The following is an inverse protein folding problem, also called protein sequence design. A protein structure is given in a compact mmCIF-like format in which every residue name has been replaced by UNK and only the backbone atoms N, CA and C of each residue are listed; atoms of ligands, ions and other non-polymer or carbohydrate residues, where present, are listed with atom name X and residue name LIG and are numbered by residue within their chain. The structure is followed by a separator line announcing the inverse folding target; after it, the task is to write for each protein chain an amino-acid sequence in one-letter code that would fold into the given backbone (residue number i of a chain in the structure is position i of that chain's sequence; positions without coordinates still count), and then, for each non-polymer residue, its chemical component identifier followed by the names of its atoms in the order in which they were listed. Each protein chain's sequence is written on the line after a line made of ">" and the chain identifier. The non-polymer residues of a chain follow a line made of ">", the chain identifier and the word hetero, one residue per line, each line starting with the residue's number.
data_IF_644733352288
#
_entry.id   IF_644733352288
#
_cell.length_a   1.000
_cell.length_b   1.000
_cell.length_c   1.000
_cell.angle_alpha   90.00
_cell.angle_beta   90.00
_cell.angle_gamma   90.00
#
_symmetry.space_group_name_H-M   'P 1'
#
loop_
_entity.id
_entity.type
_entity.pdbx_description
1 polymer ?
#
# COMPACT_ATOMS: atom_id res chain seq x y z
N UNK A 1 24.89 -21.22 -1.52
CA UNK A 1 24.96 -19.60 -1.32
C UNK A 1 24.55 -18.75 -0.83
N UNK A 2 24.89 -18.77 0.92
CA UNK A 2 23.99 -17.84 1.51
C UNK A 2 25.43 -16.61 2.70
N UNK A 3 25.66 -16.02 1.33
CA UNK A 3 26.32 -14.90 2.09
C UNK A 3 25.74 -14.23 2.74
N UNK A 4 25.93 -13.61 3.79
CA UNK A 4 24.68 -12.98 5.00
C UNK A 4 24.41 -11.53 4.18
N UNK A 5 22.84 -11.63 3.57
CA UNK A 5 22.87 -10.72 2.51
C UNK A 5 23.21 -8.97 3.77
N UNK A 6 22.35 -9.27 4.74
CA UNK A 6 23.30 -7.88 5.55
C UNK A 6 24.46 -7.76 5.28
N UNK A 7 25.62 -8.23 5.28
CA UNK A 7 26.97 -7.99 5.07
C UNK A 7 27.18 -7.91 3.45
N UNK A 8 26.33 -8.28 2.56
CA UNK A 8 26.15 -8.12 1.10
C UNK A 8 26.22 -6.17 0.77
N UNK A 9 25.35 -6.25 1.35
CA UNK A 9 24.98 -5.01 1.48
C UNK A 9 24.71 -3.27 2.40
N UNK A 10 24.97 -4.22 3.61
CA UNK A 10 25.48 -3.34 5.15
C UNK A 10 26.27 -1.56 4.43
N UNK A 11 27.20 -1.87 3.07
CA UNK A 11 27.74 -0.48 2.57
C UNK A 11 27.34 -0.10 1.30
N UNK A 12 26.22 -0.49 0.89
CA UNK A 12 25.83 -0.61 -0.47
C UNK A 12 24.40 -0.66 -0.38
N UNK A 13 23.41 0.31 -0.16
CA UNK A 13 22.18 0.15 0.43
C UNK A 13 21.34 0.59 -1.01
N UNK A 14 21.89 1.50 -2.21
CA UNK A 14 21.52 1.39 -3.54
C UNK A 14 21.21 0.32 -4.06
N UNK A 15 22.14 -0.73 -4.39
CA UNK A 15 22.56 -1.92 -4.74
C UNK A 15 21.44 -2.67 -3.91
N UNK A 16 21.27 -2.51 -2.81
CA UNK A 16 20.09 -3.42 -2.09
C UNK A 16 18.73 -3.21 -2.87
N UNK A 17 18.38 -1.43 -2.69
CA UNK A 17 17.12 -1.04 -2.55
C UNK A 17 16.98 -1.41 -4.43
N UNK A 18 17.84 -0.75 -5.57
CA UNK A 18 17.61 -1.25 -6.58
C UNK A 18 16.83 -3.08 -7.45
N UNK A 19 17.94 -3.90 -6.56
CA UNK A 19 17.61 -5.29 -6.45
C UNK A 19 16.17 -5.43 -5.73
N UNK A 20 15.61 -4.63 -5.51
CA UNK A 20 14.48 -5.32 -4.57
C UNK A 20 12.95 -4.84 -6.19
N UNK A 21 13.77 -4.31 -6.79
CA UNK A 21 13.06 -3.41 -8.59
C UNK A 21 13.29 -4.14 -9.18
N UNK A 22 14.50 -4.96 -9.43
CA UNK A 22 14.69 -5.25 -11.23
C UNK A 22 15.33 -6.82 -10.66
N UNK A 23 16.13 -7.08 -9.60
CA UNK A 23 16.76 -8.75 -9.39
C UNK A 23 16.10 -9.05 -8.02
N UNK A 24 14.57 -9.24 -7.75
CA UNK A 24 13.87 -9.37 -6.21
C UNK A 24 14.59 -11.38 -5.87
N UNK A 25 14.70 -11.83 -6.64
CA UNK A 25 14.66 -12.98 -6.16
C UNK A 25 16.04 -13.50 -5.48
N UNK A 26 17.21 -12.83 -5.57
CA UNK A 26 18.79 -12.36 -5.21
C UNK A 26 18.47 -12.77 -3.67
N UNK A 27 17.24 -12.07 -3.15
CA UNK A 27 16.78 -11.49 -1.75
C UNK A 27 15.90 -12.16 -0.91
N UNK A 28 15.62 -13.36 -1.74
CA UNK A 28 14.82 -14.61 -0.95
C UNK A 28 15.54 -15.62 0.09
N UNK A 29 15.57 -15.61 0.85
CA UNK A 29 16.13 -17.05 1.88
C UNK A 29 15.64 -17.61 1.91
N UNK A 30 16.30 -19.20 2.37
CA UNK A 30 15.75 -20.63 2.50
C UNK A 30 15.59 -20.93 3.78
N UNK A 31 15.85 -19.92 4.68
CA UNK A 31 15.45 -20.11 6.07
C UNK A 31 14.06 -19.92 6.67
N UNK A 32 13.45 -20.85 5.31
CA UNK A 32 11.50 -20.21 6.30
C UNK A 32 10.96 -21.50 6.69
N UNK A 33 10.95 -21.03 7.82
CA UNK A 33 10.15 -22.18 8.76
C UNK A 33 8.39 -21.61 8.62
N UNK A 34 7.99 -22.82 8.15
CA UNK A 34 6.67 -22.33 7.65
C UNK A 34 5.67 -22.08 9.20
N UNK A 35 5.75 -21.01 9.64
CA UNK A 35 4.97 -20.86 10.87
C UNK A 35 3.75 -19.89 10.44
N UNK A 36 2.56 -20.33 10.61
CA UNK A 36 1.52 -19.51 10.56
C UNK A 36 1.42 -17.83 11.33
N UNK A 37 1.40 -17.51 10.72
CA UNK A 37 2.11 -16.02 11.63
C UNK A 37 0.13 -15.53 12.22
N UNK A 38 0.46 -15.42 13.19
CA UNK A 38 -1.03 -14.43 14.40
C UNK A 38 -0.78 -13.04 13.69
N UNK A 39 -2.46 -13.17 13.28
CA UNK A 39 -3.17 -11.95 13.13
C UNK A 39 -2.77 -10.61 13.71
N UNK A 40 -2.17 -10.70 15.03
CA UNK A 40 -1.92 -10.36 16.10
C UNK A 40 -0.49 -9.73 16.05
N UNK A 41 0.51 -10.49 15.34
CA UNK A 41 1.91 -9.36 15.02
C UNK A 41 1.68 -8.25 15.05
N UNK A 42 2.55 -7.45 15.62
CA UNK A 42 2.39 -5.58 15.51
C UNK A 42 1.40 -5.12 16.79
N UNK A 43 0.40 -5.95 17.39
CA UNK A 43 -0.79 -5.11 17.76
C UNK A 43 0.06 -5.05 19.83
N UNK A 44 0.60 -4.59 19.61
CA UNK A 44 1.01 -4.09 21.51
C UNK A 44 0.38 -3.99 22.43
N UNK A 45 0.74 -4.43 23.73
CA UNK A 45 0.52 -4.86 25.06
C UNK A 45 -0.35 -3.35 25.12
N UNK A 46 -1.58 -3.64 25.87
CA UNK A 46 -2.36 -2.54 26.11
C UNK A 46 -3.15 -2.26 27.20
N UNK A 47 -3.16 -0.86 27.85
CA UNK A 47 -3.70 -0.90 29.35
C UNK A 47 -5.04 -0.89 29.31
N UNK A 48 -5.56 -0.54 28.73
CA UNK A 48 -7.44 -0.95 28.48
C UNK A 48 -7.74 -1.30 26.68
N UNK A 49 -8.94 -1.29 26.25
CA UNK A 49 -9.33 -1.68 24.77
C UNK A 49 -10.48 -0.48 24.93
N UNK A 50 -10.50 -0.20 24.01
CA UNK A 50 -11.84 0.85 23.63
C UNK A 50 -12.54 0.60 22.72
N UNK A 51 -14.03 0.78 21.99
CA UNK A 51 -14.64 0.87 21.51
C UNK A 51 -14.63 2.30 20.63
N UNK A 52 -14.73 2.04 19.20
CA UNK A 52 -14.95 3.16 18.42
C UNK A 52 -16.32 3.93 18.84
N UNK A 53 -16.40 5.49 18.84
CA UNK A 53 -16.89 6.39 18.91
C UNK A 53 -17.52 6.21 17.85
N UNK A 54 -19.21 7.20 17.51
CA UNK A 54 -19.51 7.73 16.26
C UNK A 54 -19.34 8.89 15.19
N UNK A 55 -18.10 9.36 15.68
CA UNK A 55 -17.69 10.14 14.80
C UNK A 55 -17.01 9.76 13.47
N UNK A 56 -16.74 11.11 12.61
CA UNK A 56 -16.64 11.03 11.08
C UNK A 56 -14.93 10.49 11.47
N UNK A 57 -14.30 10.54 12.18
CA UNK A 57 -12.84 9.87 12.56
C UNK A 57 -12.49 8.51 12.35
N UNK A 58 -13.57 7.81 13.40
CA UNK A 58 -13.88 6.77 13.57
C UNK A 58 -14.70 5.63 12.66
N UNK A 59 -15.16 6.54 12.19
CA UNK A 59 -15.97 5.92 10.55
C UNK A 59 -15.33 5.69 9.56
N UNK A 60 -13.95 7.28 9.52
CA UNK A 60 -12.82 7.00 8.36
C UNK A 60 -11.90 5.75 9.06
N UNK A 61 -11.93 5.94 9.62
CA UNK A 61 -10.26 4.66 10.14
C UNK A 61 -11.29 3.35 9.73
N UNK A 62 -12.44 2.93 10.12
CA UNK A 62 -13.01 1.57 10.25
C UNK A 62 -12.73 1.37 8.83
N UNK A 63 -13.08 2.73 8.05
CA UNK A 63 -13.63 2.40 6.69
C UNK A 63 -12.22 2.24 5.91
N UNK A 64 -11.35 2.43 6.43
CA UNK A 64 -10.21 2.60 5.54
C UNK A 64 -9.13 1.12 5.80
N UNK A 65 -9.22 0.73 7.01
CA UNK A 65 -8.60 -0.50 7.71
C UNK A 65 -8.63 -1.73 8.51
N UNK A 66 -10.28 -1.43 8.97
CA UNK A 66 -10.81 -2.67 9.87
C UNK A 66 -10.69 -4.24 8.82
N UNK A 67 -10.94 -5.04 9.49
CA UNK A 67 -11.10 -6.43 8.93
C UNK A 67 -12.68 -6.15 8.16
N UNK A 68 -12.90 -6.36 7.25
CA UNK A 68 -13.98 -6.29 5.94
C UNK A 68 -14.64 -7.67 5.51
N UNK A 69 -13.77 -8.48 5.49
CA UNK A 69 -14.01 -9.73 5.06
C UNK A 69 -12.99 -11.02 5.81
N UNK A 70 -13.46 -12.01 6.29
CA UNK A 70 -13.18 -13.10 6.51
C UNK A 70 -13.11 -14.05 5.71
N UNK A 71 -12.02 -14.98 4.95
CA UNK A 71 -12.15 -15.72 4.39
C UNK A 71 -11.30 -16.82 4.73
N UNK A 72 -11.66 -18.02 4.14
CA UNK A 72 -11.68 -19.74 4.46
C UNK A 72 -10.74 -20.06 3.27
N UNK A 73 -9.56 -20.20 2.85
CA UNK A 73 -9.03 -20.54 2.09
C UNK A 73 -8.17 -22.29 2.32
N UNK A 74 -8.17 -22.62 1.54
CA UNK A 74 -7.90 -24.24 1.63
C UNK A 74 -6.46 -24.04 0.57
N UNK A 75 -5.11 -24.29 0.89
CA UNK A 75 -4.08 -24.52 -0.19
C UNK A 75 -3.32 -25.49 -0.04
N UNK A 76 -3.14 -26.05 -0.60
CA UNK A 76 -2.40 -27.96 -0.06
C UNK A 76 -2.71 -28.83 0.91
N UNK A 77 -4.05 -28.79 1.02
CA UNK A 77 -4.20 -29.25 1.88
C UNK A 77 -4.54 -28.69 3.52
N UNK A 78 -3.91 -26.96 3.79
CA UNK A 78 -3.83 -26.67 4.72
C UNK A 78 -5.12 -26.14 4.82
N UNK A 79 -5.64 -25.44 5.58
CA UNK A 79 -6.62 -24.10 5.93
C UNK A 79 -5.74 -22.98 6.43
N UNK A 80 -6.14 -21.95 5.88
CA UNK A 80 -5.79 -20.55 6.14
C UNK A 80 -6.79 -19.72 5.95
N UNK A 81 -6.90 -19.09 7.49
CA UNK A 81 -7.81 -17.65 7.21
C UNK A 81 -7.13 -16.51 7.00
N UNK A 82 -7.55 -15.90 6.32
CA UNK A 82 -7.55 -15.12 5.83
C UNK A 82 -8.85 -13.45 6.36
N UNK A 83 -7.79 -12.36 7.75
CA UNK A 83 -8.82 -11.32 7.54
C UNK A 83 -8.27 -10.41 6.63
N UNK A 84 -9.47 -10.03 5.68
CA UNK A 84 -8.99 -9.26 4.77
C UNK A 84 -9.36 -7.86 5.02
N UNK A 85 -9.13 -6.46 4.18
CA UNK A 85 -8.89 -5.42 4.82
C UNK A 85 -9.27 -4.72 3.47
N UNK A 86 -9.83 -3.74 3.29
CA UNK A 86 -10.00 -3.04 2.16
C UNK A 86 -8.41 -2.47 1.76
N UNK A 87 -7.48 -2.81 1.76
CA UNK A 87 -6.24 -3.07 1.19
C UNK A 87 -5.75 -3.60 0.81
N UNK A 88 -5.05 -3.43 -0.30
CA UNK A 88 -3.93 -4.89 -0.72
C UNK A 88 -2.93 -4.69 0.12
N UNK A 89 -2.68 -5.80 0.79
CA UNK A 89 -0.99 -6.33 1.01
C UNK A 89 -0.59 -7.28 0.52
N UNK A 90 0.75 -7.26 0.28
CA UNK A 90 1.57 -8.73 -0.20
C UNK A 90 1.33 -10.00 0.15
N UNK A 91 0.61 -11.00 -0.19
CA UNK A 91 0.25 -11.86 1.08
C UNK A 91 -1.10 -11.92 2.21
N UNK A 92 -1.40 -10.65 1.88
CA UNK A 92 -2.21 -10.63 2.98
C UNK A 92 -1.69 -10.46 4.81
N UNK A 93 -0.33 -9.62 4.88
CA UNK A 93 0.34 -9.98 6.13
C UNK A 93 0.04 -8.52 6.61
N UNK A 94 -0.17 -7.55 5.95
CA UNK A 94 -1.04 -5.84 6.66
C UNK A 94 0.16 -5.92 7.61
N UNK A 95 1.24 -5.44 6.86
CA UNK A 95 2.15 -4.92 8.05
C UNK A 95 2.11 -3.45 8.63
N UNK A 96 1.36 -2.57 8.34
CA UNK A 96 1.37 -1.35 8.55
C UNK A 96 0.32 -1.62 10.31
N UNK A 97 1.01 -0.44 11.07
CA UNK A 97 -0.04 -0.04 12.31
C UNK A 97 -0.71 1.77 12.44
N UNK A 98 -1.69 1.62 12.58
CA UNK A 98 -2.08 3.12 12.91
C UNK A 98 -2.17 3.43 14.42
N UNK A 99 -1.32 4.74 14.75
CA UNK A 99 -1.27 5.04 16.20
C UNK A 99 -2.25 6.63 16.09
N UNK A 100 -2.61 7.19 16.68
CA UNK A 100 -3.60 8.20 17.32
C UNK A 100 -3.33 8.82 18.50
N UNK A 101 -3.53 9.66 18.51
CA UNK A 101 -3.59 10.76 20.15
C UNK A 101 -3.77 11.93 19.98
N UNK A 102 -5.54 11.62 19.90
CA UNK A 102 -6.54 12.88 19.90
C UNK A 102 -6.27 13.88 20.80
N UNK A 103 -6.02 14.23 21.89
CA UNK A 103 -5.62 15.00 22.85
C UNK A 103 -4.32 15.21 23.66
N UNK A 104 -3.33 14.91 22.79
CA UNK A 104 -2.09 15.14 23.36
C UNK A 104 -1.40 14.27 24.29
N UNK A 105 -2.48 13.33 25.20
CA UNK A 105 -2.71 12.98 26.12
C UNK A 105 -1.97 11.15 26.10
N UNK A 106 -3.39 10.79 25.34
CA UNK A 106 -3.67 9.47 25.62
C UNK A 106 -3.03 9.08 24.25
N UNK A 107 -2.75 8.03 24.25
CA UNK A 107 -1.63 7.57 23.00
C UNK A 107 -2.31 5.96 22.91
N UNK A 108 -3.10 6.29 21.36
CA UNK A 108 -3.73 4.88 21.16
C UNK A 108 -2.98 4.09 19.62
N UNK A 109 -3.34 2.36 19.51
CA UNK A 109 -3.19 1.99 18.50
C UNK A 109 -4.49 1.44 18.38
N UNK A 110 -4.89 2.08 17.21
CA UNK A 110 -6.38 1.02 16.09
C UNK A 110 -5.90 -0.37 15.82
N UNK A 111 -6.61 -1.20 16.39
CA UNK A 111 -7.10 -2.88 16.44
C UNK A 111 -7.90 -2.78 15.14
N UNK A 112 -7.31 -2.93 13.47
CA UNK A 112 -7.65 -3.71 12.83
C UNK A 112 -8.97 -4.98 12.84
N UNK A 113 -8.57 -6.12 13.58
CA UNK A 113 -9.74 -7.28 13.93
C UNK A 113 -10.47 -6.68 14.51
N UNK A 114 -10.47 -6.22 15.91
CA UNK A 114 -11.63 -5.17 16.14
C UNK A 114 -12.25 -4.12 16.24
N UNK A 115 -12.05 -3.02 15.28
CA UNK A 115 -11.78 -1.91 15.11
C UNK A 115 -12.41 -1.47 16.79
N UNK A 116 -11.18 -1.41 17.04
CA UNK A 116 -11.20 -1.05 18.73
C UNK A 116 -10.31 -0.11 18.71
N UNK A 117 -9.56 1.08 19.91
CA UNK A 117 -8.69 1.17 20.30
C UNK A 117 -7.93 0.62 21.48
N UNK A 118 -6.77 0.55 20.81
CA UNK A 118 -5.66 0.17 22.17
C UNK A 118 -4.95 1.16 22.80
N UNK A 119 -5.12 1.54 24.31
CA UNK A 119 -4.67 2.47 24.83
C UNK A 119 -3.23 1.73 25.50
N UNK A 120 -1.98 2.77 24.68
CA UNK A 120 -0.55 2.26 25.30
C UNK A 120 0.04 2.75 26.24
N UNK A 121 -0.40 4.53 26.42
CA UNK A 121 0.06 5.32 27.34
C UNK A 121 -1.04 6.66 27.62
N UNK A 122 -0.55 7.20 28.53
CA UNK A 122 -1.00 8.02 28.88
C UNK A 122 -0.12 9.02 29.41
N UNK A 123 0.72 10.47 28.69
CA UNK A 123 1.55 11.05 29.13
C UNK A 123 0.99 12.01 30.14
N UNK A 124 1.86 12.35 31.12
CA UNK A 124 1.73 13.05 32.31
C UNK A 124 1.18 14.59 31.91
N UNK A 125 1.63 15.33 30.39
CA UNK A 125 1.51 16.64 29.86
C UNK A 125 1.64 16.38 28.50
N UNK A 126 0.28 17.11 28.14
CA UNK A 126 -0.04 17.13 27.27
C UNK A 126 1.11 17.29 25.45
N UNK A 127 1.32 16.32 24.96
CA UNK A 127 2.41 16.40 23.73
C UNK A 127 2.26 17.42 22.41
N UNK A 128 2.61 18.18 22.42
CA UNK A 128 2.02 18.76 21.35
C UNK A 128 2.22 18.05 19.67
N UNK A 129 3.54 17.46 20.10
CA UNK A 129 3.85 17.25 18.24
C UNK A 129 3.16 15.70 18.03
N UNK A 130 2.14 15.37 19.08
CA UNK A 130 0.87 13.90 18.80
C UNK A 130 -0.03 14.76 18.69
N UNK A 131 -0.69 15.83 18.71
CA UNK A 131 -1.82 16.01 19.33
C UNK A 131 -2.34 16.34 17.77
N UNK A 132 -3.56 15.07 17.63
CA UNK A 132 -4.32 15.07 16.62
C UNK A 132 -4.17 14.57 15.05
N UNK A 133 -3.10 13.93 15.41
CA UNK A 133 -2.49 12.92 14.37
C UNK A 133 -2.63 11.52 14.59
N UNK A 134 -2.38 10.74 12.85
CA UNK A 134 -2.73 9.84 13.18
C UNK A 134 -0.73 9.37 12.73
N UNK A 135 -0.40 8.29 13.07
CA UNK A 135 1.20 7.70 12.74
C UNK A 135 0.82 6.63 11.61
N UNK A 136 1.38 6.31 10.91
CA UNK A 136 1.69 5.23 10.51
C UNK A 136 3.07 4.57 10.58
N UNK A 137 3.35 3.01 10.88
CA UNK A 137 4.66 2.77 11.10
C UNK A 137 4.55 1.20 10.25
N UNK A 138 5.21 0.71 10.10
CA UNK A 138 5.71 -0.70 9.50
C UNK A 138 6.05 -2.19 10.19
N UNK A 139 5.62 -2.65 10.99
CA UNK A 139 5.86 -4.41 11.61
C UNK A 139 6.37 -4.93 10.12
N UNK A 140 8.00 -4.64 9.86
CA UNK A 140 8.07 -5.26 8.82
C UNK A 140 8.42 -6.93 8.73
N UNK A 141 8.96 -7.63 10.09
CA UNK A 141 9.22 -8.80 10.25
C UNK A 141 7.98 -9.44 9.42
N UNK A 142 6.84 -9.19 9.65
CA UNK A 142 5.57 -9.68 8.77
C UNK A 142 5.43 -10.15 7.48
N UNK A 143 6.22 -9.25 6.89
CA UNK A 143 6.86 -9.32 5.20
C UNK A 143 7.79 -9.97 5.30
N UNK A 144 8.50 -9.93 6.12
CA UNK A 144 10.05 -10.61 6.28
C UNK A 144 10.40 -11.99 5.75
N UNK A 145 8.95 -12.51 7.13
CA UNK A 145 9.01 -13.44 7.34
C UNK A 145 8.39 -14.31 5.91
N UNK A 146 7.62 -14.11 4.72
CA UNK A 146 7.11 -14.46 3.89
C UNK A 146 8.29 -13.96 2.31
N UNK A 147 8.93 -12.99 2.40
CA UNK A 147 9.26 -12.40 1.57
C UNK A 147 10.91 -12.39 1.66
N UNK A 148 11.09 -12.71 2.79
CA UNK A 148 12.51 -12.56 3.47
C UNK A 148 13.45 -11.22 3.03
N UNK A 149 14.52 -10.52 2.31
CA UNK A 149 14.59 -8.87 2.19
C UNK A 149 13.97 -8.30 0.98
N UNK A 150 13.43 -8.82 -0.20
CA UNK A 150 12.16 -8.11 -1.03
C UNK A 150 11.18 -7.61 -0.34
N UNK A 151 10.63 -8.07 1.16
CA UNK A 151 9.65 -7.93 2.18
C UNK A 151 9.32 -6.25 2.70
N UNK A 152 11.03 -5.76 2.14
CA UNK A 152 10.64 -4.07 2.98
C UNK A 152 10.28 -3.29 1.78
N UNK A 153 10.47 -3.39 0.23
CA UNK A 153 9.42 -2.77 -0.65
C UNK A 153 8.31 -3.06 -0.64
N UNK A 154 8.07 -4.28 -0.52
CA UNK A 154 6.37 -4.47 -0.13
C UNK A 154 6.04 -3.72 1.10
N UNK A 155 6.45 -3.87 2.10
CA UNK A 155 6.07 -2.99 3.23
C UNK A 155 5.95 -1.18 3.18
N UNK A 156 6.74 -1.00 2.36
CA UNK A 156 6.76 0.54 1.79
C UNK A 156 5.36 0.76 1.03
N UNK A 157 5.23 0.06 -0.07
CA UNK A 157 3.59 -0.26 -1.13
C UNK A 157 2.88 -0.37 -0.42
N UNK A 158 2.49 -1.41 0.91
CA UNK A 158 1.42 -1.64 1.79
C UNK A 158 1.18 -0.45 2.38
N UNK A 159 1.83 0.54 2.96
CA UNK A 159 2.05 1.74 3.37
C UNK A 159 1.42 2.46 2.63
N UNK A 160 1.76 2.65 1.27
CA UNK A 160 1.02 3.51 0.44
C UNK A 160 -0.53 3.25 0.22
N UNK A 161 -0.71 2.19 0.15
CA UNK A 161 -1.86 1.79 0.24
C UNK A 161 -2.86 2.14 1.35
N UNK A 162 -1.97 1.82 2.23
CA UNK A 162 -3.40 2.19 3.55
C UNK A 162 -3.41 3.67 3.67
N UNK A 163 -1.89 4.60 3.37
CA UNK A 163 -2.20 5.95 3.27
C UNK A 163 -3.76 6.62 2.09
N UNK A 164 -3.38 6.03 0.92
CA UNK A 164 -4.35 6.65 -0.38
C UNK A 164 -5.98 5.65 0.20
N UNK A 165 -5.87 5.14 1.33
CA UNK A 165 -7.03 4.34 1.78
C UNK A 165 -7.75 5.28 2.84
N UNK A 166 -6.25 5.87 3.64
CA UNK A 166 -7.26 6.52 4.85
C UNK A 166 -7.42 7.66 4.46
N UNK A 167 -6.47 8.47 3.67
CA UNK A 167 -6.96 9.57 3.19
C UNK A 167 -7.95 9.64 2.31
N UNK A 168 -8.05 9.08 1.47
CA UNK A 168 -9.57 8.70 0.69
C UNK A 168 -10.85 8.65 1.59
N UNK A 169 -10.73 7.81 2.68
CA UNK A 169 -11.78 7.76 3.35
C UNK A 169 -12.03 9.51 4.35
N UNK A 170 -10.83 9.73 5.00
CA UNK A 170 -11.14 10.99 5.95
C UNK A 170 -11.85 12.09 4.79
N UNK A 171 -11.28 12.26 3.80
CA UNK A 171 -11.66 13.39 2.97
C UNK A 171 -13.42 12.72 2.46
N UNK A 172 -14.19 11.56 2.08
CA UNK A 172 -15.27 11.38 2.19
C UNK A 172 -16.26 11.73 3.35
N UNK A 173 -15.61 11.62 4.54
CA UNK A 173 -16.33 12.10 5.41
C UNK A 173 -16.11 13.43 5.59
N UNK A 174 -15.71 14.19 4.61
CA UNK A 174 -15.48 16.01 4.96
C UNK A 174 -14.49 15.89 5.98
N UNK A 175 -13.83 15.54 6.25
CA UNK A 175 -12.23 15.53 7.10
C UNK A 175 -11.14 16.35 6.31
N UNK A 176 -10.96 17.23 6.08
CA UNK A 176 -9.70 18.15 5.86
C UNK A 176 -8.40 17.39 6.36
N UNK A 177 -7.80 16.76 6.15
CA UNK A 177 -6.22 16.27 6.42
C UNK A 177 -5.05 16.50 5.86
N UNK A 178 -3.80 16.76 6.91
CA UNK A 178 -2.62 16.82 5.31
C UNK A 178 -1.87 15.11 5.83
N UNK A 179 -1.19 14.80 4.62
CA UNK A 179 0.00 13.81 4.60
C UNK A 179 1.44 14.36 4.71
N UNK A 180 2.13 13.67 5.54
CA UNK A 180 3.50 14.47 6.09
C UNK A 180 4.47 13.04 6.15
N UNK A 181 5.61 13.83 5.54
CA UNK A 181 6.36 12.63 5.03
C UNK A 181 7.99 13.68 5.30
N UNK A 182 8.05 14.03 7.19
CA UNK A 182 9.15 14.93 6.89
C UNK A 182 9.86 14.15 8.19
N UNK A 183 11.12 14.12 7.73
CA UNK A 183 12.41 13.34 8.92
C UNK A 183 12.23 14.31 10.04
N UNK A 184 12.07 15.24 10.25
CA UNK A 184 12.08 16.62 11.45
C UNK A 184 10.77 16.15 12.38
N UNK A 185 9.71 15.69 11.49
CA UNK A 185 8.77 15.53 12.67
C UNK A 185 8.63 14.61 12.71
N UNK A 186 8.98 13.09 12.00
CA UNK A 186 9.18 11.85 12.34
C UNK A 186 10.52 12.06 13.52
N UNK A 187 11.09 12.78 13.81
CA UNK A 187 12.18 12.76 15.41
C UNK A 187 11.45 13.34 16.22
N UNK A 188 10.52 14.28 15.97
CA UNK A 188 9.68 14.93 16.94
C UNK A 188 8.74 13.78 17.28
N UNK A 189 8.24 13.28 16.96
CA UNK A 189 7.46 12.25 17.25
C UNK A 189 7.82 10.76 17.89
N UNK A 190 8.88 10.74 17.19
CA UNK A 190 9.63 9.33 18.10
C UNK A 190 10.31 9.96 19.34
N UNK A 191 10.76 11.23 19.43
CA UNK A 191 11.09 11.29 20.79
C UNK A 191 10.21 10.85 21.71
N UNK A 192 8.94 11.49 21.50
CA UNK A 192 8.01 11.22 22.52
C UNK A 192 7.68 9.38 22.56
N UNK A 193 7.58 9.08 21.69
CA UNK A 193 6.59 7.67 21.63
C UNK A 193 8.38 6.45 21.65
N UNK A 194 9.45 6.77 21.55
CA UNK A 194 10.25 5.56 21.75
C UNK A 194 10.19 4.30 22.97
N UNK A 195 9.92 5.11 24.20
CA UNK A 195 9.56 4.18 25.13
C UNK A 195 8.06 3.24 24.72
N UNK A 196 7.50 3.80 23.84
CA UNK A 196 6.19 2.45 23.77
C UNK A 196 6.17 1.88 22.62
N UNK A 197 6.89 2.29 21.04
CA UNK A 197 7.36 1.81 19.94
C UNK A 197 8.81 1.74 19.98
N UNK A 198 9.69 0.87 19.97
CA UNK A 198 10.75 0.67 19.42
C UNK A 198 11.26 -0.33 18.56
N UNK A 199 10.62 -0.85 17.68
CA UNK A 199 11.01 -1.92 16.78
C UNK A 199 10.31 -1.75 15.21
N UNK A 200 9.56 -0.60 15.23
CA UNK A 200 8.45 -0.03 14.25
C UNK A 200 8.81 1.42 13.59
N UNK A 201 9.82 1.36 12.14
CA UNK A 201 9.57 2.84 11.67
C UNK A 201 8.33 3.51 11.77
N UNK A 202 8.16 4.85 11.35
CA UNK A 202 7.46 5.79 10.64
C UNK A 202 7.66 6.17 9.63
N UNK A 203 6.69 5.42 9.03
CA UNK A 203 6.73 5.49 7.63
C UNK A 203 5.83 6.75 7.43
N UNK A 204 4.73 7.50 7.40
CA UNK A 204 4.23 8.96 7.12
C UNK A 204 3.21 9.28 8.81
N UNK A 205 2.77 10.81 9.22
CA UNK A 205 2.11 11.09 9.56
C UNK A 205 0.92 11.78 8.67
N UNK A 206 -0.23 11.38 9.58
CA UNK A 206 -1.28 12.23 8.82
C UNK A 206 -2.13 13.32 10.03
N UNK A 207 -1.90 14.56 9.77
CA UNK A 207 -2.28 15.72 10.62
C UNK A 207 -3.69 15.85 10.52
N UNK A 208 -4.60 16.10 11.21
CA UNK A 208 -5.84 16.16 11.14
C UNK A 208 -6.39 17.71 11.89
N UNK A 209 -7.33 18.39 11.10
CA UNK A 209 -7.77 19.98 12.29
C UNK A 209 -8.21 19.51 13.36
N UNK A 210 -7.47 20.88 14.71
CA UNK A 210 -7.55 20.49 15.95
C UNK A 210 -8.61 20.09 16.41
N UNK A 211 -10.03 20.97 15.61
CA UNK A 211 -11.30 20.80 16.32
C UNK A 211 -12.04 19.25 16.07
N UNK A 212 -11.30 18.38 15.00
CA UNK A 212 -11.71 17.16 14.93
C UNK A 212 -11.18 15.88 15.65
N UNK A 213 -11.68 15.66 16.38
CA UNK A 213 -11.15 14.47 16.74
C UNK A 213 -11.80 12.90 17.23
N UNK A 214 -11.63 11.66 17.25
CA UNK A 214 -12.00 10.77 18.18
C UNK A 214 -11.86 10.63 19.75
N UNK A 215 -12.88 10.48 20.52
CA UNK A 215 -12.46 10.24 22.03
C UNK A 215 -13.28 8.60 22.09
N UNK A 216 -11.95 7.47 21.95
CA UNK A 216 -12.81 6.64 22.73
C UNK A 216 -13.33 6.24 23.35
N UNK A 217 -14.76 5.77 23.67
CA UNK A 217 -15.64 5.70 25.06
C UNK A 217 -15.73 4.96 26.23
N UNK A 218 -16.37 4.06 25.91
CA UNK A 218 -16.42 2.61 26.29
C UNK A 218 -15.40 1.53 26.75
N UNK A 219 -15.11 1.78 28.03
CA UNK A 219 -13.83 0.79 28.12
C UNK A 219 -14.25 -0.39 28.27
N UNK A 220 -13.77 -1.64 26.48
CA UNK A 220 -14.68 -3.29 26.78
C UNK A 220 -13.72 -3.90 28.28
N UNK A 221 -14.47 -4.53 28.52
CA UNK A 221 -13.98 -5.58 29.81
C UNK A 221 -13.31 -7.04 28.82
N UNK A 222 -12.32 -7.52 29.25
CA UNK A 222 -11.81 -8.85 29.41
C UNK A 222 -11.44 -8.66 27.54
N UNK A 223 -10.82 -8.08 26.94
CA UNK A 223 -10.03 -7.66 25.16
C UNK A 223 -9.00 -7.01 25.98
N UNK A 224 -7.84 -7.80 26.92
CA UNK A 224 -6.11 -7.31 27.01
C UNK A 224 -5.31 -7.98 26.13
N UNK A 225 -4.76 -7.60 25.51
CA UNK A 225 -3.40 -8.25 25.26
C UNK A 225 -2.51 -8.40 25.98
N UNK A 226 -1.89 -9.04 26.48
CA UNK A 226 -0.99 -9.72 27.91
C UNK A 226 0.02 -9.58 27.56
N UNK A 227 0.57 -9.26 26.23
CA UNK A 227 1.89 -9.20 25.93
C UNK A 227 2.40 -9.03 24.68
N UNK A 228 3.34 -8.28 24.40
CA UNK A 228 3.49 -7.34 23.01
C UNK A 228 4.13 -9.02 22.52
N UNK A 229 3.43 -8.98 21.08
CA UNK A 229 3.22 -10.43 19.94
C UNK A 229 4.61 -9.57 18.73
N UNK A 230 6.09 -9.46 19.85
CA UNK A 230 7.03 -9.34 19.35
C UNK A 230 7.40 -8.89 17.95
N UNK A 231 7.58 -8.29 17.71
CA UNK A 231 8.67 -7.87 15.61
C UNK A 231 10.08 -8.16 16.12
N UNK A 232 10.44 -9.18 15.20
CA UNK A 232 11.84 -9.36 15.49
C UNK A 232 12.68 -8.24 14.33
N UNK A 233 13.65 -7.16 14.76
CA UNK A 233 14.30 -6.39 13.76
C UNK A 233 15.27 -7.14 13.08
N UNK A 234 15.22 -6.47 11.96
CA UNK A 234 15.74 -7.06 10.74
C UNK A 234 16.98 -5.69 10.66
N UNK A 235 18.30 -6.23 10.55
CA UNK A 235 19.46 -5.05 10.79
C UNK A 235 19.60 -4.33 9.50
N UNK A 236 19.24 -4.95 8.31
CA UNK A 236 19.50 -4.22 7.23
C UNK A 236 18.21 -3.44 7.10
N UNK A 237 17.42 -3.41 7.46
CA UNK A 237 15.93 -2.47 7.33
C UNK A 237 16.08 -1.26 7.92
N UNK A 238 16.66 -1.53 9.35
CA UNK A 238 17.02 -0.82 10.97
C UNK A 238 17.95 0.49 10.16
N UNK A 239 19.26 -0.14 9.50
CA UNK A 239 20.12 -0.09 9.06
C UNK A 239 19.41 1.60 7.90
N UNK A 240 18.35 0.66 6.61
CA UNK A 240 17.93 1.69 5.92
C UNK A 240 17.28 2.97 6.88
N UNK A 241 16.31 2.73 7.65
CA UNK A 241 15.72 3.85 8.60
C UNK A 241 16.54 5.00 8.83
N UNK A 242 17.50 4.34 9.80
CA UNK A 242 18.70 5.21 10.31
C UNK A 242 19.32 6.35 9.31
N UNK A 243 19.64 5.84 7.64
CA UNK A 243 20.01 6.41 6.58
C UNK A 243 18.80 7.65 6.24
N UNK A 244 17.88 6.85 6.30
CA UNK A 244 16.94 7.72 5.83
C UNK A 244 16.16 9.00 6.95
N UNK A 245 16.62 8.80 7.70
CA UNK A 245 16.24 9.70 8.57
C UNK A 245 17.22 11.09 8.95
N UNK A 246 18.37 10.41 8.39
CA UNK A 246 19.57 11.26 8.24
C UNK A 246 19.54 12.32 7.21
N UNK A 247 19.29 12.05 5.91
CA UNK A 247 18.98 12.51 4.27
C UNK A 247 17.60 13.44 5.00
N UNK A 248 17.09 13.72 5.57
CA UNK A 248 16.09 14.72 5.67
C UNK A 248 15.24 15.22 4.57
N UNK A 249 14.04 14.38 4.69
CA UNK A 249 12.65 14.71 3.32
C UNK A 249 11.81 15.62 3.99
N UNK A 250 10.95 16.49 3.60
CA UNK A 250 10.21 17.60 3.65
C UNK A 250 9.29 17.43 3.19
N UNK A 251 8.44 16.20 2.76
CA UNK A 251 7.05 16.47 1.64
C UNK A 251 5.66 16.19 3.14
N UNK A 252 4.69 17.20 2.41
CA UNK A 252 3.23 17.25 3.01
C UNK A 252 2.01 17.78 1.61
N UNK A 253 1.61 17.14 1.76
CA UNK A 253 0.06 17.07 0.71
C UNK A 253 -1.30 17.38 1.77
N UNK A 254 -1.75 18.85 1.28
CA UNK A 254 -2.81 18.96 1.92
C UNK A 254 -4.10 18.38 0.97
N UNK A 255 -4.99 17.64 2.22
CA UNK A 255 -5.89 17.14 1.09
C UNK A 255 -7.20 18.05 1.65
N UNK A 256 -8.03 18.87 0.45
CA UNK A 256 -9.05 18.92 0.70
C UNK A 256 -10.12 18.01 0.85
N UNK A 257 -11.54 18.73 0.96
CA UNK A 257 -12.49 17.81 1.43
C UNK A 257 -12.93 16.84 0.10
N UNK A 258 -13.53 15.88 0.14
CA UNK A 258 -13.35 14.69 -0.43
C UNK A 258 -15.00 14.06 -0.90
N UNK A 259 -16.12 14.79 -0.42
CA UNK A 259 -17.63 14.73 0.18
C UNK A 259 -18.37 14.49 -0.77
N UNK A 260 -17.55 14.81 -1.81
CA UNK A 260 -18.77 14.56 -3.35
C UNK A 260 -18.83 13.39 -3.89
N UNK A 261 -17.50 12.11 -2.96
CA UNK A 261 -17.54 11.02 -3.28
C UNK A 261 -18.09 9.82 -2.09
N UNK A 262 -19.01 10.43 -1.40
CA UNK A 262 -19.84 9.91 -0.08
C UNK A 262 -20.21 8.55 -0.66
N UNK A 263 -20.21 7.61 -1.78
CA UNK A 263 -20.84 6.82 -1.83
C UNK A 263 -19.91 5.57 -2.29
N UNK A 264 -18.50 6.10 -1.91
CA UNK A 264 -17.20 5.51 -2.45
C UNK A 264 -17.35 4.15 -1.39
N UNK A 265 -18.15 3.21 -0.59
CA UNK A 265 -17.92 1.83 -0.22
C UNK A 265 -17.74 0.76 -1.36
N UNK A 266 -18.07 0.94 -2.37
CA UNK A 266 -18.66 -0.32 -2.99
C UNK A 266 -16.94 -0.91 -3.79
N UNK A 267 -16.05 -0.20 -3.74
CA UNK A 267 -14.83 -0.66 -4.40
C UNK A 267 -14.08 -1.88 -3.38
N UNK A 268 -14.64 -1.86 -1.63
CA UNK A 268 -14.10 -2.82 -0.96
C UNK A 268 -14.25 -4.32 -1.35
N UNK A 269 -15.18 -4.72 -2.29
CA UNK A 269 -15.60 -5.71 -2.71
C UNK A 269 -14.78 -6.20 -4.20
N UNK A 270 -14.10 -5.36 -4.81
CA UNK A 270 -13.43 -5.34 -6.59
C UNK A 270 -12.06 -5.28 -5.57
N UNK A 271 -11.90 -5.41 -4.83
CA UNK A 271 -10.18 -5.25 -4.06
C UNK A 271 -9.60 -6.43 -4.19
N UNK A 272 -8.64 -7.25 -4.92
CA UNK A 272 -8.35 -8.53 -4.89
C UNK A 272 -6.70 -8.61 -4.59
N UNK A 273 -6.66 -9.31 -3.29
CA UNK A 273 -5.21 -9.76 -2.85
C UNK A 273 -5.10 -10.26 -1.27
N UNK A 274 -4.54 -11.31 -0.73
CA UNK A 274 -4.09 -12.34 -1.90
C UNK A 274 -4.84 -13.42 -2.80
N UNK A 275 -4.70 -14.03 -3.47
CA UNK A 275 -5.48 -15.12 -4.19
C UNK A 275 -5.76 -14.08 -5.74
N UNK A 276 -5.09 -14.70 -6.28
CA UNK A 276 -5.86 -13.85 -7.94
C UNK A 276 -7.38 -14.58 -7.89
N UNK A 277 -8.59 -13.82 -7.89
CA UNK A 277 -9.26 -14.01 -8.56
C UNK A 277 -9.93 -13.51 -9.64
N UNK A 278 -11.01 -13.22 -9.79
CA UNK A 278 -11.72 -13.33 -11.67
C UNK A 278 -10.27 -12.29 -12.20
N UNK A 279 -9.96 -12.25 -13.32
CA UNK A 279 -9.00 -11.58 -13.97
C UNK A 279 -9.20 -12.12 -15.43
N UNK A 280 -9.52 -13.43 -15.63
CA UNK A 280 -9.67 -13.85 -17.02
C UNK A 280 -10.97 -13.46 -17.56
N UNK A 281 -11.26 -12.78 -18.52
CA UNK A 281 -12.59 -12.26 -19.55
C UNK A 281 -13.28 -12.67 -20.80
N UNK A 282 -14.29 -13.05 -20.70
CA UNK A 282 -15.18 -13.25 -21.93
C UNK A 282 -15.68 -12.19 -22.80
N UNK A 283 -15.64 -11.27 -22.41
CA UNK A 283 -16.23 -9.82 -23.39
C UNK A 283 -15.38 -8.87 -23.77
N UNK A 284 -14.85 -8.50 -24.92
CA UNK A 284 -14.42 -7.46 -24.88
C UNK A 284 -14.63 -5.95 -24.96
N UNK A 285 -15.83 -5.81 -24.82
CA UNK A 285 -16.63 -4.21 -24.87
C UNK A 285 -16.73 -3.81 -23.26
N UNK A 286 -15.55 -3.06 -22.48
CA UNK A 286 -15.72 -2.55 -21.23
C UNK A 286 -15.46 -1.35 -21.36
N UNK A 287 -15.13 -0.94 -22.61
CA UNK A 287 -14.62 0.85 -22.61
C UNK A 287 -15.79 1.78 -21.62
N UNK A 288 -17.12 1.99 -21.73
CA UNK A 288 -17.59 2.30 -20.78
C UNK A 288 -17.66 2.82 -19.43
N UNK A 289 -16.90 1.79 -18.62
CA UNK A 289 -16.41 1.44 -17.34
C UNK A 289 -15.11 1.92 -17.20
N UNK A 290 -14.18 1.86 -18.09
CA UNK A 290 -13.62 2.23 -17.89
C UNK A 290 -12.71 3.65 -18.02
N UNK A 291 -13.94 4.29 -19.30
CA UNK A 291 -13.91 6.32 -19.40
C UNK A 291 -14.21 6.52 -18.03
N UNK A 292 -15.65 6.18 -17.30
CA UNK A 292 -16.38 6.08 -15.87
C UNK A 292 -14.99 6.28 -15.01
N UNK A 293 -14.15 5.32 -14.54
CA UNK A 293 -13.17 4.83 -13.83
C UNK A 293 -11.61 5.78 -13.89
N UNK A 294 -11.17 6.47 -15.32
CA UNK A 294 -10.57 7.16 -15.72
C UNK A 294 -10.81 8.66 -15.18
N UNK A 295 -12.17 8.84 -15.51
CA UNK A 295 -12.45 10.13 -14.97
C UNK A 295 -12.64 10.50 -14.02
N UNK A 296 -13.09 9.21 -13.32
CA UNK A 296 -13.25 9.42 -11.69
C UNK A 296 -11.48 9.54 -10.79
N UNK A 297 -10.46 8.67 -11.27
CA UNK A 297 -8.92 8.57 -10.99
C UNK A 297 -8.32 10.30 -11.15
N UNK A 298 -9.07 10.71 -12.44
CA UNK A 298 -7.98 11.67 -12.55
C UNK A 298 -9.03 12.80 -12.00
N UNK A 299 -10.16 13.21 -10.86
CA UNK A 299 -10.17 14.51 -9.75
C UNK A 299 -10.09 14.01 -8.43
N UNK A 300 -10.02 12.89 -8.18
CA UNK A 300 -9.38 12.27 -7.39
C UNK A 300 -7.54 12.48 -7.02
N UNK A 301 -6.59 12.44 -7.96
CA UNK A 301 -5.44 12.27 -8.26
C UNK A 301 -5.12 14.19 -8.59
N UNK A 302 -5.80 14.91 -8.73
CA UNK A 302 -6.10 16.73 -8.56
C UNK A 302 -5.60 16.80 -7.25
N UNK A 303 -6.29 16.24 -5.89
CA UNK A 303 -6.14 16.74 -4.67
C UNK A 303 -4.52 16.11 -3.99
N UNK A 304 -3.89 15.34 -5.06
CA UNK A 304 -2.90 14.83 -4.49
C UNK A 304 -1.52 15.48 -5.27
N UNK A 305 -1.84 16.12 -6.49
CA UNK A 305 -0.69 16.70 -6.79
C UNK A 305 0.51 17.24 -7.01
N UNK A 306 0.11 17.65 -5.76
CA UNK A 306 2.33 18.12 -4.72
C UNK A 306 2.73 17.28 -4.27
N UNK A 307 2.11 15.57 -4.27
CA UNK A 307 2.76 15.15 -3.76
C UNK A 307 3.09 13.69 -4.91
N UNK A 308 2.61 14.11 -6.27
CA UNK A 308 2.67 12.87 -7.23
C UNK A 308 2.96 13.64 -8.75
N UNK A 309 3.66 14.44 -8.50
CA UNK A 309 3.96 15.55 -9.92
C UNK A 309 5.18 14.83 -10.71
N UNK A 310 5.95 14.10 -9.98
CA UNK A 310 6.75 13.03 -10.51
C UNK A 310 6.22 11.42 -10.74
N UNK A 311 5.04 11.29 -10.69
CA UNK A 311 4.69 9.83 -11.08
C UNK A 311 3.81 9.95 -12.46
N UNK A 312 4.28 8.44 -12.71
CA UNK A 312 3.35 8.20 -14.11
C UNK A 312 2.71 7.07 -14.20
N UNK A 313 1.37 6.93 -14.88
CA UNK A 313 0.39 6.08 -15.11
C UNK A 313 0.78 5.69 -16.39
N UNK A 314 0.87 4.34 -16.90
CA UNK A 314 0.13 4.04 -18.34
C UNK A 314 -0.37 2.67 -18.26
N UNK A 315 -1.00 3.38 -18.99
CA UNK A 315 -2.88 2.31 -19.33
C UNK A 315 -2.66 1.66 -20.25
N UNK A 316 -2.28 0.17 -20.13
CA UNK A 316 -2.38 -0.44 -21.64
C UNK A 316 -4.12 -1.53 -21.47
N UNK A 317 -4.80 -1.04 -22.43
CA UNK A 317 -6.18 -1.91 -22.44
C UNK A 317 -6.72 -2.28 -23.87
N UNK A 318 -7.02 -3.61 -23.76
CA UNK A 318 -7.81 -4.20 -24.76
C UNK A 318 -9.47 -3.61 -25.08
N UNK A 319 -9.79 -2.91 -23.83
CA UNK A 319 -10.93 -2.22 -24.31
C UNK A 319 -11.98 -1.48 -25.26
N UNK A 320 -10.56 -0.51 -26.08
CA UNK A 320 -10.67 0.58 -27.06
C UNK A 320 -10.20 -0.47 -28.26
N UNK A 321 -9.82 -2.06 -28.33
CA UNK A 321 -9.56 -2.62 -29.52
C UNK A 321 -10.93 -2.31 -30.78
N UNK A 322 -10.68 -1.34 -31.69
CA UNK A 322 -11.53 -1.46 -32.67
C UNK A 322 -10.80 -2.26 -33.94
N UNK A 323 -9.68 -2.33 -34.20
CA UNK A 323 -9.35 -3.03 -35.66
C UNK A 323 -7.66 -3.91 -34.97
N UNK A 324 -6.91 -3.84 -34.56
CA UNK A 324 -5.58 -4.59 -34.46
C UNK A 324 -4.74 -4.05 -33.46
N UNK A 325 -5.50 -4.65 -31.94
CA UNK A 325 -4.30 -4.77 -30.51
C UNK A 325 -4.66 -3.40 -29.39
N UNK A 326 -4.08 -3.97 -28.64
CA UNK A 326 -4.39 -2.89 -27.21
C UNK A 326 -4.01 -1.55 -27.66
N UNK A 327 -4.58 -0.79 -26.83
CA UNK A 327 -3.89 0.89 -27.08
C UNK A 327 -3.47 1.29 -25.97
N UNK A 328 -2.06 2.07 -25.73
CA UNK A 328 -1.26 2.59 -24.88
C UNK A 328 -1.86 4.12 -24.12
N UNK A 329 -2.20 4.50 -23.03
CA UNK A 329 -2.33 5.85 -22.72
C UNK A 329 -1.69 6.15 -21.21
N UNK A 330 -0.92 7.54 -21.82
CA UNK A 330 -0.01 7.72 -20.50
C UNK A 330 -0.81 9.22 -19.98
N UNK A 331 -0.49 9.02 -18.62
CA UNK A 331 -1.31 10.26 -18.06
C UNK A 331 0.27 10.66 -17.23
N UNK A 332 0.81 12.13 -17.49
CA UNK A 332 1.31 12.88 -16.85
C UNK A 332 0.69 13.59 -16.29
N UNK A 333 1.30 13.82 -14.94
CA UNK A 333 0.33 14.19 -13.58
C UNK A 333 0.83 15.70 -13.28
N UNK A 334 1.94 16.60 -14.07
CA UNK A 334 2.27 17.72 -13.33
C UNK A 334 1.34 18.25 -14.90
N UNK A 335 1.04 17.91 -16.06
CA UNK A 335 0.04 18.94 -16.92
C UNK A 335 -0.98 18.49 -17.00
N UNK A 336 -2.11 18.74 -16.16
CA UNK A 336 -3.28 18.71 -15.74
C UNK A 336 -4.02 17.23 -15.78
N UNK A 337 -3.26 15.96 -15.27
CA UNK A 337 -3.82 14.81 -15.18
C UNK A 337 -4.55 14.28 -16.31
N UNK A 338 -3.60 14.54 -17.48
CA UNK A 338 -4.54 14.01 -19.03
C UNK A 338 -4.12 13.29 -19.31
N UNK A 339 -5.03 12.12 -19.66
CA UNK A 339 -4.46 10.59 -20.47
C UNK A 339 -4.14 11.07 -21.43
N UNK A 340 -3.26 11.06 -22.18
CA UNK A 340 -2.63 11.32 -23.73
C UNK A 340 -2.71 9.98 -24.62
N UNK A 341 -3.20 9.50 -25.72
CA UNK A 341 -2.82 8.23 -26.17
C UNK A 341 -1.50 8.35 -26.90
N UNK A 342 -0.32 7.41 -26.56
CA UNK A 342 0.79 7.72 -26.96
C UNK A 342 1.16 6.33 -28.21
N UNK A 343 0.61 5.14 -27.98
CA UNK A 343 0.63 4.37 -29.77
C UNK A 343 -0.38 2.85 -29.33
N UNK A 344 -0.34 2.41 -30.47
CA UNK A 344 -0.91 1.13 -30.26
C UNK A 344 0.21 -0.05 -30.22
N UNK A 345 0.02 -0.85 -29.00
CA UNK A 345 0.60 -2.39 -28.46
C UNK A 345 0.47 -2.98 -29.17
N UNK A 346 1.52 -4.48 -29.17
CA UNK A 346 1.30 -5.86 -28.99
C UNK A 346 0.94 -6.07 -27.44
N UNK A 347 0.16 -6.29 -27.41
CA UNK A 347 0.35 -7.95 -25.90
C UNK A 347 1.40 -8.67 -25.87
N UNK A 348 1.87 -9.17 -27.20
CA UNK A 348 2.65 -10.59 -27.18
C UNK A 348 3.46 -10.04 -26.55
N UNK A 349 4.52 -11.56 -25.97
CA UNK A 349 5.37 -11.09 -24.63
C UNK A 349 4.95 -10.86 -23.25
N UNK A 350 3.97 -9.77 -23.32
CA UNK A 350 3.36 -9.61 -21.68
C UNK A 350 3.54 -10.66 -20.76
N UNK A 351 3.10 -11.93 -21.05
CA UNK A 351 3.26 -12.90 -20.08
C UNK A 351 4.78 -12.98 -19.51
N UNK A 352 6.03 -12.87 -20.41
CA UNK A 352 7.06 -13.25 -19.42
C UNK A 352 7.82 -12.00 -18.89
N UNK A 353 6.93 -10.63 -18.71
CA UNK A 353 7.40 -10.04 -17.83
C UNK A 353 6.74 -10.26 -16.28
N UNK A 354 6.07 -11.26 -16.13
CA UNK A 354 5.73 -12.54 -14.82
C UNK A 354 6.75 -13.14 -14.29
N UNK A 355 7.17 -13.10 -12.94
CA UNK A 355 8.38 -13.73 -12.50
C UNK A 355 7.93 -15.26 -12.12
N UNK A 356 6.74 -15.23 -11.60
CA UNK A 356 6.45 -16.36 -10.92
C UNK A 356 4.95 -17.32 -11.71
N UNK A 357 4.53 -16.47 -12.82
CA UNK A 357 3.71 -17.19 -13.80
C UNK A 357 2.36 -17.21 -13.14
N UNK A 358 2.30 -17.07 -12.19
CA UNK A 358 0.80 -16.85 -11.50
C UNK A 358 -0.75 -16.37 -12.26
N UNK A 359 -0.33 -15.72 -12.78
CA UNK A 359 -1.53 -15.06 -12.92
C UNK A 359 -0.47 -14.92 -14.89
N UNK A 360 -1.77 -15.09 -15.91
CA UNK A 360 -1.77 -15.23 -16.95
C UNK A 360 -2.19 -13.64 -17.54
N UNK A 361 -0.98 -12.42 -17.38
CA UNK A 361 -1.66 -11.16 -17.36
C UNK A 361 -2.11 -10.62 -18.94
N UNK A 362 -2.10 -11.62 -20.07
CA UNK A 362 -2.81 -11.62 -21.35
C UNK A 362 -3.72 -11.78 -21.44
N UNK A 363 -4.37 -12.39 -20.48
CA UNK A 363 -5.96 -12.71 -20.14
C UNK A 363 -6.65 -11.25 -19.58
N UNK A 364 -6.30 -10.59 -18.81
CA UNK A 364 -6.38 -9.51 -18.45
C UNK A 364 -7.01 -7.85 -19.47
N UNK A 365 -7.90 -7.79 -19.20
CA UNK A 365 -8.32 -6.55 -19.73
C UNK A 365 -7.81 -5.32 -19.99
N UNK A 366 -7.06 -5.33 -18.93
CA UNK A 366 -5.69 -4.14 -18.93
C UNK A 366 -5.12 -4.25 -17.73
N UNK A 367 -3.59 -3.53 -18.32
CA UNK A 367 -2.41 -3.66 -17.22
C UNK A 367 -2.54 -2.11 -16.76
N UNK A 368 -2.35 -1.52 -15.72
CA UNK A 368 -2.07 -0.35 -15.72
C UNK A 368 -0.68 -0.27 -14.82
N UNK A 369 0.60 0.39 -15.41
CA UNK A 369 1.93 0.03 -14.63
C UNK A 369 2.06 1.63 -14.55
N UNK A 370 2.41 1.53 -12.82
CA UNK A 370 2.90 3.12 -12.26
C UNK A 370 4.53 2.91 -12.11
N UNK A 371 5.06 4.21 -12.60
CA UNK A 371 6.40 4.65 -12.84
C UNK A 371 6.47 6.13 -12.06
N UNK A 372 7.88 6.39 -11.92
CA UNK A 372 8.66 7.58 -11.70
C UNK A 372 9.45 7.46 -12.49
N UNK A 373 10.00 9.22 -12.63
CA UNK A 373 11.24 10.02 -13.29
C UNK A 373 12.48 9.45 -12.70
N UNK A 374 12.30 8.98 -11.14
CA UNK A 374 13.61 8.64 -10.36
C UNK A 374 14.33 7.48 -11.70
N UNK A 375 15.02 7.12 -11.99
CA UNK A 375 16.03 6.38 -12.47
C UNK A 375 16.93 5.48 -11.86
N UNK A 376 16.10 4.23 -10.84
CA UNK A 376 16.84 3.07 -10.44
C UNK A 376 18.00 2.33 -10.73
N UNK A 377 18.03 2.70 -11.98
CA UNK A 377 19.04 2.02 -12.93
C UNK A 377 20.29 2.72 -12.48
N UNK A 378 20.73 3.56 -12.59
CA UNK A 378 21.78 4.28 -11.43
C UNK A 378 21.63 4.37 -10.33
N UNK A 379 23.02 4.53 -9.58
CA UNK A 379 23.12 4.28 -7.97
C UNK A 379 22.69 5.90 -7.60
N UNK A 380 22.41 6.94 -8.43
CA UNK A 380 21.78 8.35 -8.15
C UNK A 380 20.34 8.77 -7.71
N UNK A 381 20.33 8.03 -6.64
CA UNK A 381 19.40 8.42 -5.79
C UNK A 381 19.71 7.98 -4.35
N UNK A 382 19.02 8.55 -3.21
CA UNK A 382 19.31 8.10 -1.79
C UNK A 382 18.37 7.50 -1.04
N UNK A 383 18.24 7.07 0.15
CA UNK A 383 17.29 6.16 0.66
C UNK A 383 16.02 6.51 0.52
N UNK A 384 15.91 7.52 1.50
CA UNK A 384 14.48 8.36 1.47
C UNK A 384 13.81 8.54 0.16
N UNK A 385 14.33 8.81 -1.23
CA UNK A 385 13.66 9.16 -2.68
C UNK A 385 13.19 7.45 -2.64
N UNK A 386 14.06 6.81 -2.39
CA UNK A 386 13.63 5.19 -2.77
C UNK A 386 12.17 5.13 -1.80
N UNK A 387 12.28 5.49 -0.55
CA UNK A 387 11.04 5.25 0.01
C UNK A 387 9.86 5.90 -0.25
N UNK A 388 9.60 7.07 -0.47
CA UNK A 388 8.50 8.22 -0.74
C UNK A 388 8.01 7.62 -2.16
N UNK A 389 9.01 7.35 -3.69
CA UNK A 389 8.70 6.84 -4.23
C UNK A 389 7.37 5.68 -4.55
N UNK A 390 8.42 4.58 -3.21
CA UNK A 390 7.64 3.28 -2.89
C UNK A 390 5.97 3.46 -2.65
N UNK A 391 5.76 4.62 -1.17
CA UNK A 391 5.03 5.05 -1.18
C UNK A 391 3.83 5.97 -2.08
N UNK A 392 4.21 6.58 -2.55
CA UNK A 392 3.64 7.02 -3.57
C UNK A 392 2.57 6.54 -4.57
N UNK A 393 3.46 5.18 -4.90
CA UNK A 393 2.89 4.28 -5.50
C UNK A 393 2.25 3.49 -5.21
N UNK A 394 2.27 2.96 -4.28
CA UNK A 394 0.63 2.39 -3.55
C UNK A 394 -0.25 3.24 -3.35
N UNK A 395 -0.18 4.20 -2.92
CA UNK A 395 -1.02 5.67 -2.72
C UNK A 395 -2.05 5.54 -4.05
N UNK A 396 -1.10 5.90 -4.92
CA UNK A 396 -1.61 5.71 -6.77
C UNK A 396 -2.50 4.45 -6.84
N UNK A 397 -1.93 3.42 -6.77
CA UNK A 397 -2.44 1.88 -6.92
C UNK A 397 -4.06 1.94 -6.06
N UNK A 398 -4.04 2.72 -4.67
CA UNK A 398 -5.37 2.52 -3.91
C UNK A 398 -6.04 3.47 -4.53
N UNK A 399 -5.84 4.52 -4.90
CA UNK A 399 -6.64 5.41 -5.64
C UNK A 399 -7.42 5.24 -7.06
N UNK A 400 -6.41 4.41 -7.93
CA UNK A 400 -6.80 3.23 -9.07
C UNK A 400 -7.80 2.59 -8.46
N UNK A 401 -7.75 1.76 -7.51
CA UNK A 401 -8.32 0.17 -7.00
C UNK A 401 -10.31 0.88 -6.01
N UNK A 402 -9.94 2.18 -5.72
CA UNK A 402 -11.25 3.10 -5.40
C UNK A 402 -12.00 3.69 -6.77
N UNK A 403 -11.62 4.10 -7.48
CA UNK A 403 -11.88 4.78 -8.69
C UNK A 403 -12.56 3.80 -10.30
N UNK A 404 -11.65 2.81 -10.28
CA UNK A 404 -12.30 1.08 -11.04
C UNK A 404 -13.01 0.29 -10.34
N UNK A 405 -12.78 0.13 -8.77
CA UNK A 405 -13.78 -0.64 -7.65
C UNK A 405 -15.27 -0.27 -8.11
N UNK A 406 -15.33 1.05 -8.43
CA UNK A 406 -16.59 1.84 -7.78
C UNK A 406 -17.29 1.38 -9.03
N UNK A 407 -16.83 1.24 -10.59
CA UNK A 407 -17.13 0.47 -11.74
C UNK A 407 -16.99 -0.49 -12.01
N UNK A 408 -17.39 -1.30 -10.93
CA UNK A 408 -17.35 -3.07 -10.69
C UNK A 408 -16.14 -3.62 -11.65
N UNK A 409 -14.90 -2.80 -11.63
CA UNK A 409 -13.97 -3.24 -12.01
C UNK A 409 -12.98 -3.99 -10.79
N UNK A 410 -12.74 -5.20 -11.12
CA UNK A 410 -11.47 -5.72 -10.01
C UNK A 410 -10.49 -5.77 -10.00
N UNK A 411 -9.67 -5.13 -9.31
CA UNK A 411 -8.08 -4.79 -9.55
C UNK A 411 -7.50 -5.80 -8.47
N UNK A 412 -6.16 -5.95 -9.07
CA UNK A 412 -5.44 -6.71 -8.29
C UNK A 412 -3.71 -6.27 -8.38
N UNK A 413 -3.19 -5.72 -7.87
CA UNK A 413 -1.47 -5.44 -7.39
C UNK A 413 -0.64 -6.53 -7.95
N UNK A 414 0.13 -6.20 -8.25
CA UNK A 414 1.19 -7.22 -8.62
C UNK A 414 2.80 -6.09 -9.01
N UNK A 415 3.56 -6.89 -7.55
CA UNK A 415 4.99 -6.40 -7.38
C UNK A 415 6.21 -7.29 -8.31
N UNK A 416 5.28 -8.48 -8.47
CA UNK A 416 6.59 -9.88 -8.90
C UNK A 416 6.79 -9.93 -10.21
N UNK A 417 6.82 -8.77 -10.59
CA UNK A 417 6.92 -8.62 -12.20
C UNK A 417 8.58 -8.04 -12.54
N UNK A 418 9.35 -8.38 -13.42
CA UNK A 418 10.21 -8.15 -13.99
C UNK A 418 9.80 -6.27 -14.90
N UNK A 419 9.98 -5.54 -13.95
CA UNK A 419 10.78 -3.88 -14.57
C UNK A 419 11.46 -3.89 -15.57
N UNK A 420 12.30 -4.38 -15.64
CA UNK A 420 13.13 -3.93 -16.94
C UNK A 420 12.65 -4.41 -18.44
N UNK A 421 12.70 -5.42 -18.31
CA UNK A 421 11.16 -6.09 -19.02
C UNK A 421 10.21 -5.11 -19.96
N UNK A 422 9.31 -4.95 -18.51
CA UNK A 422 8.30 -3.75 -19.14
C UNK A 422 8.33 -2.81 -19.34
N UNK A 423 9.67 -2.05 -19.06
CA UNK A 423 10.11 -1.12 -19.75
C UNK A 423 10.63 -1.02 -20.89
N UNK A 424 11.11 -1.73 -21.39
CA UNK A 424 11.80 -2.53 -22.56
C UNK A 424 10.50 -2.74 -23.22
N UNK A 425 9.70 -2.88 -23.05
CA UNK A 425 8.18 -3.85 -23.99
C UNK A 425 7.35 -2.06 -24.39
N UNK A 426 7.43 -0.78 -22.92
CA UNK A 426 7.01 -0.37 -23.34
C UNK A 426 7.50 1.12 -23.87
N UNK A 427 8.65 1.11 -24.09
CA UNK A 427 9.61 2.15 -24.69
C UNK A 427 10.05 2.98 -24.05
N UNK A 428 9.97 2.65 -22.68
CA UNK A 428 10.54 3.44 -21.61
C UNK A 428 11.87 3.98 -21.51
N UNK A 429 12.17 5.09 -21.49
CA UNK A 429 13.78 5.76 -21.42
C UNK A 429 13.79 5.89 -20.35
N UNK A 430 14.31 6.27 -19.12
CA UNK A 430 14.92 6.72 -18.17
C UNK A 430 14.23 6.92 -16.72
N UNK A 431 12.62 6.22 -17.66
CA UNK A 431 11.63 5.85 -16.12
C UNK A 431 11.79 4.40 -15.33
N UNK A 432 11.58 4.35 -14.26
CA UNK A 432 11.19 2.66 -13.37
C UNK A 432 10.03 2.89 -13.33
N UNK A 433 9.59 1.37 -13.88
CA UNK A 433 8.04 1.01 -13.43
C UNK A 433 8.56 0.12 -12.13
N UNK A 434 7.57 0.84 -10.80
CA UNK A 434 7.28 -0.03 -9.64
C UNK A 434 6.20 -0.41 -9.37
N UNK A 435 5.17 -0.97 -10.06
CA UNK A 435 3.65 -0.72 -9.77
C UNK A 435 3.21 -1.50 -10.70
N UNK A 436 2.84 -3.05 -10.69
CA UNK A 436 1.49 -3.29 -12.05
C UNK A 436 -0.07 -3.47 -11.17
N UNK A 437 -0.59 -3.20 -12.41
CA UNK A 437 -2.07 -3.67 -12.00
C UNK A 437 -3.04 -4.56 -12.86
N UNK A 438 -3.12 -5.82 -12.66
CA UNK A 438 -4.50 -5.94 -13.43
C UNK A 438 -5.87 -5.36 -13.17
N UNK A 439 -6.53 -4.91 -14.39
CA UNK A 439 -7.75 -4.77 -14.14
C UNK A 439 -8.89 -5.47 -14.98
N UNK A 440 -9.69 -5.50 -14.55
CA UNK A 440 -11.09 -6.44 -15.10
C UNK A 440 -12.53 -6.52 -14.79
N UNK A 441 -13.69 -6.28 -15.49
CA UNK A 441 -14.30 -5.94 -15.59
C UNK A 441 -15.66 -7.25 -14.77
N UNK A 442 -16.31 -6.68 -13.74
CA UNK A 442 -16.74 -7.94 -12.93
C UNK A 442 -17.74 -8.73 -14.01
N UNK A 443 -18.57 -8.63 -14.77
CA UNK A 443 -19.99 -8.79 -15.91
C UNK A 443 -18.85 -9.72 -16.96
N UNK A 444 -17.29 -9.35 -17.11
CA UNK A 444 -16.82 -10.05 -18.09
C UNK A 444 -15.86 -11.60 -17.20
N UNK A 445 -15.28 -11.41 -16.34
CA UNK A 445 -14.29 -11.99 -15.07
C UNK A 445 -14.85 -13.24 -14.56
N UNK A 446 -14.02 -14.38 -14.92
CA UNK A 446 -14.12 -15.83 -14.52
C UNK A 446 -12.74 -15.90 -13.43
N UNK A 447 -13.07 -16.71 -11.81
CA UNK A 447 -12.00 -17.01 -11.87
C UNK A 447 -10.87 -17.71 -12.33
N UNK A 448 -9.42 -16.81 -12.50
CA UNK A 448 -8.19 -17.48 -12.97
C UNK A 448 -8.21 -18.57 -12.68
N UNK A 449 -7.93 -19.71 -13.92
CA UNK A 449 -7.24 -21.26 -13.60
C UNK A 449 -5.67 -20.99 -12.89
N UNK A 450 -5.89 -20.99 -11.42
CA UNK A 450 -4.55 -21.10 -10.73
C UNK A 450 -3.73 -22.30 -11.41
N UNK A 451 -3.07 -21.84 -12.09
CA UNK A 451 -1.75 -23.09 -12.39
C UNK A 451 -0.82 -23.22 -11.05
N UNK A 452 -1.65 -23.66 -9.79
CA UNK A 452 -0.87 -23.84 -8.71
C UNK A 452 0.03 -25.34 -9.33
N UNK A 453 1.69 -24.41 -9.90
CA UNK A 453 2.98 -25.80 -10.17
C UNK A 453 2.87 -25.96 -8.66
N UNK A 454 2.62 -27.19 -8.13
CA UNK A 454 3.36 -28.17 -6.86
C UNK A 454 4.36 -28.49 -7.52
N UNK A 455 5.71 -27.50 -6.72
CA UNK A 455 6.49 -28.64 -6.37
C UNK A 455 6.30 -29.71 -5.31
#
# INVERSE_FOLDING_TARGET
>A
MNLDIFNEYKNDLNSFLRNTIYNPEILYTNEFEKKMLSPFYGIKYNKGCFENDSSKVSKALLSAYAVNKYDLEIINSKRFNFFKRPVASGGALYPNNIYYCPDGINFYQFNPLCGTYNLLAKFNNKKANLNNIFIITSCYFKNWIKYSYFGYRLSLVDTGHLVGSLSTSLGIFGIKHQICIESDLFDDVKKDIKQIITDEPIQTVIKLPSNIFCKPTNKLKNMHIKENISTKTIPLYSLIDEQSCNEKIHYSCSISDLSEYKNLNQYKFYRYSPGGGLLTVKKDNCKYFYDKSIVKLKRMLKNYSTLLDDMHIYIISKAYNEIKGPMKYEVELEKNNLFKFSEKISMDNFNQIMRKHNINIEETQALIFLGTDMNFKSDDFNVSEFKLEQLKIGLIAQLITVAFGENHCICHPVLGFNSEKAEKLLNLQNKSLLHLMCVSQVDGAIPPLLYFMGN
#
